data_IF_389163830403
#
_entry.id   IF_389163830403
#
_cell.length_a   1.000
_cell.length_b   1.000
_cell.length_c   1.000
_cell.angle_alpha   90.00
_cell.angle_beta   90.00
_cell.angle_gamma   90.00
#
_symmetry.space_group_name_H-M   'P 1'
#
loop_
_entity.id
_entity.type
_entity.pdbx_description
1 polymer ?
#
# COMPACT_ATOMS: atom_id res chain seq x y z
N UNK A 1 22.08 -24.06 12.70
CA UNK A 1 20.67 -24.11 12.66
C UNK A 1 21.05 -23.01 13.78
N UNK A 2 20.50 -21.67 13.91
CA UNK A 2 19.38 -21.30 12.89
C UNK A 2 19.97 -19.68 12.69
N UNK A 3 20.29 -18.75 11.97
CA UNK A 3 18.92 -18.15 11.64
C UNK A 3 19.01 -17.66 10.18
N UNK A 4 18.97 -18.27 9.28
CA UNK A 4 18.58 -17.69 8.08
C UNK A 4 16.99 -16.93 7.50
N UNK A 5 16.90 -15.78 8.29
CA UNK A 5 15.93 -15.52 8.55
C UNK A 5 16.12 -14.21 7.38
N UNK A 6 15.95 -14.54 5.94
CA UNK A 6 15.14 -13.83 4.55
C UNK A 6 15.21 -12.42 5.15
N UNK A 7 16.60 -12.19 4.81
CA UNK A 7 16.75 -10.49 4.05
C UNK A 7 15.86 -10.95 2.91
N UNK A 8 14.77 -10.59 2.31
CA UNK A 8 14.55 -10.78 1.58
C UNK A 8 14.44 -9.13 1.05
N UNK A 9 15.47 -8.77 0.15
CA UNK A 9 16.28 -7.76 -0.57
C UNK A 9 15.10 -6.33 -0.66
N UNK A 10 14.69 -5.71 0.09
CA UNK A 10 14.55 -4.34 -0.46
C UNK A 10 15.08 -3.86 -1.91
N UNK A 11 14.90 -4.43 -2.67
CA UNK A 11 15.43 -4.02 -4.39
C UNK A 11 15.10 -2.51 -4.17
N UNK A 12 15.89 -1.57 -4.83
CA UNK A 12 15.59 0.13 -4.49
C UNK A 12 13.98 0.67 -5.21
N UNK A 13 13.42 0.86 -4.20
CA UNK A 13 12.12 1.79 -4.71
C UNK A 13 12.74 2.41 -6.54
N UNK A 14 11.95 1.97 -7.32
CA UNK A 14 11.97 2.30 -8.89
C UNK A 14 11.33 3.97 -8.61
N UNK A 15 12.60 4.71 -8.98
CA UNK A 15 12.41 6.24 -8.70
C UNK A 15 10.91 7.25 -9.00
N UNK A 16 9.90 5.95 -9.58
CA UNK A 16 8.86 6.12 -10.12
C UNK A 16 7.27 6.57 -9.07
N UNK A 17 7.81 5.52 -8.02
CA UNK A 17 6.66 5.07 -6.61
C UNK A 17 6.78 6.42 -5.92
N UNK A 18 5.28 6.40 -5.25
CA UNK A 18 4.74 7.72 -3.96
C UNK A 18 5.14 7.17 -2.92
N UNK A 19 6.26 7.11 -1.78
CA UNK A 19 6.28 6.73 -0.47
C UNK A 19 5.00 6.95 -0.18
N UNK A 20 4.47 5.96 1.03
CA UNK A 20 3.37 6.24 1.52
C UNK A 20 3.26 6.43 3.32
N UNK A 21 4.94 7.11 3.86
CA UNK A 21 5.36 7.51 5.26
C UNK A 21 4.36 8.70 5.65
N UNK A 22 3.73 9.44 4.32
CA UNK A 22 3.38 10.56 4.86
C UNK A 22 1.70 10.61 3.74
N UNK A 23 1.55 9.34 3.79
CA UNK A 23 0.09 9.33 3.51
C UNK A 23 -0.99 9.15 4.07
N UNK A 24 -2.52 10.10 4.22
CA UNK A 24 -3.08 10.08 5.18
C UNK A 24 -4.41 8.86 4.76
N UNK A 25 -5.06 8.09 5.77
CA UNK A 25 -5.89 7.42 4.86
C UNK A 25 -6.98 7.87 3.79
N UNK A 26 -7.63 9.21 4.21
CA UNK A 26 -8.96 9.72 3.13
C UNK A 26 -8.05 10.46 1.81
N UNK A 27 -6.91 10.45 2.07
CA UNK A 27 -6.00 10.34 0.43
C UNK A 27 -6.20 9.39 -0.21
N UNK A 28 -5.98 8.36 0.02
CA UNK A 28 -6.26 6.93 -0.23
C UNK A 28 -7.36 6.86 -0.76
N UNK A 29 -8.27 6.81 0.36
CA UNK A 29 -10.08 6.82 -0.24
C UNK A 29 -10.65 7.66 -1.02
N UNK A 30 -10.11 9.09 -0.89
CA UNK A 30 -10.40 10.17 -2.13
C UNK A 30 -10.27 9.62 -3.27
N UNK A 31 -8.70 9.13 -3.52
CA UNK A 31 -8.43 8.32 -4.94
C UNK A 31 -9.52 6.84 -5.14
N UNK A 32 -9.56 6.27 -4.13
CA UNK A 32 -10.81 4.90 -4.66
C UNK A 32 -11.93 5.66 -5.25
N UNK A 33 -12.48 6.92 -4.74
CA UNK A 33 -13.67 7.25 -5.20
C UNK A 33 -13.34 7.97 -6.43
N UNK A 34 -12.42 8.67 -6.71
CA UNK A 34 -12.00 9.37 -7.83
C UNK A 34 -12.28 8.33 -9.12
N UNK A 35 -11.86 6.93 -8.53
CA UNK A 35 -11.76 5.89 -9.71
C UNK A 35 -12.62 4.91 -9.79
N UNK A 36 -13.92 5.24 -8.77
CA UNK A 36 -14.81 4.42 -8.95
C UNK A 36 -14.68 2.73 -8.33
N UNK A 37 -13.77 2.90 -7.88
CA UNK A 37 -13.13 1.87 -6.89
C UNK A 37 -14.33 1.28 -5.88
N UNK A 38 -14.72 -0.18 -6.37
CA UNK A 38 -15.64 -0.28 -5.44
C UNK A 38 -15.06 -0.77 -3.57
N UNK A 39 -13.38 -1.04 -3.63
CA UNK A 39 -12.80 -1.31 -2.40
C UNK A 39 -11.06 -1.24 -2.46
N UNK A 40 -10.85 -0.71 -1.60
CA UNK A 40 -9.06 -0.73 -0.95
C UNK A 40 -8.52 -2.15 -0.72
N UNK A 41 -7.76 -2.38 -0.69
CA UNK A 41 -6.93 -3.66 -0.47
C UNK A 41 -5.48 -2.68 0.75
N UNK A 42 -4.95 -2.97 1.37
CA UNK A 42 -4.21 -2.83 1.97
C UNK A 42 -3.27 -4.10 2.62
N UNK A 43 -2.36 -4.26 2.00
CA UNK A 43 -1.68 -5.61 1.96
C UNK A 43 -0.07 -5.17 2.19
N UNK A 44 0.33 -5.58 3.50
CA UNK A 44 2.20 -5.91 3.26
C UNK A 44 3.20 -6.43 2.59
N UNK A 45 3.60 -5.76 2.28
CA UNK A 45 4.44 -6.30 0.84
C UNK A 45 4.11 -5.85 -0.53
N UNK A 46 3.02 -5.40 -0.58
CA UNK A 46 2.44 -4.99 -1.98
C UNK A 46 2.29 -3.19 -1.85
N UNK A 47 2.06 -2.87 -2.71
CA UNK A 47 1.51 -1.52 -3.07
C UNK A 47 -0.15 -1.19 -3.04
N UNK A 48 -0.84 -0.31 -2.15
CA UNK A 48 -1.91 -0.11 -2.22
C UNK A 48 -2.80 -0.75 -3.65
N UNK A 49 -3.94 -1.60 -3.51
CA UNK A 49 -4.77 -2.41 -4.64
C UNK A 49 -6.05 -1.21 -4.51
N UNK A 50 -6.45 -0.93 -5.53
CA UNK A 50 -8.08 -0.59 -6.08
C UNK A 50 -8.70 -1.83 -6.54
N UNK A 51 -9.78 -2.24 -6.29
CA UNK A 51 -11.23 -2.86 -7.22
C UNK A 51 -11.54 -1.91 -7.87
N UNK A 52 -11.47 -1.74 -9.21
CA UNK A 52 -12.22 -1.23 -10.47
C UNK A 52 -12.95 -2.06 -11.50
N UNK A 53 -14.18 -1.83 -11.69
CA UNK A 53 -15.30 -2.94 -12.08
C UNK A 53 -14.53 -4.65 -12.50
N UNK A 54 -14.09 -4.84 -10.94
CA UNK A 54 -13.71 -6.32 -10.30
C UNK A 54 -13.12 -6.81 -10.98
N UNK A 55 -11.98 -5.59 -11.57
CA UNK A 55 -10.70 -5.61 -11.52
C UNK A 55 -9.50 -5.22 -10.68
N UNK A 56 -8.48 -5.64 -10.16
CA UNK A 56 -7.62 -5.28 -9.12
C UNK A 56 -6.39 -4.60 -9.98
N UNK A 57 -6.33 -2.95 -9.90
CA UNK A 57 -5.61 -2.65 -10.10
C UNK A 57 -4.70 -1.78 -9.21
N UNK A 58 -3.32 -2.11 -9.19
CA UNK A 58 -2.15 -1.34 -8.40
C UNK A 58 -1.94 -0.01 -8.33
N UNK A 59 -1.69 0.81 -6.93
CA UNK A 59 -1.40 2.20 -7.42
C UNK A 59 -0.38 2.55 -7.34
N UNK A 60 0.19 3.62 -8.06
CA UNK A 60 1.26 4.21 -7.79
C UNK A 60 2.16 4.41 -6.91
N UNK A 61 2.29 3.68 -5.79
CA UNK A 61 3.15 4.21 -4.20
C UNK A 61 3.49 3.28 -4.08
N UNK A 62 4.66 3.36 -3.12
CA UNK A 62 5.62 2.00 -2.69
C UNK A 62 5.23 1.27 -2.11
N UNK A 63 5.75 -0.48 -1.57
CA UNK A 63 4.71 -1.29 -1.50
C UNK A 63 4.63 -0.91 0.04
N UNK A 64 3.39 -1.03 0.79
CA UNK A 64 2.76 -1.32 2.51
C UNK A 64 4.38 -1.52 3.19
N UNK A 65 4.68 -1.23 4.19
CA UNK A 65 5.08 -1.59 4.95
C UNK A 65 4.59 -2.40 6.23
N UNK A 66 4.59 -2.52 6.92
CA UNK A 66 4.32 -3.13 8.52
C UNK A 66 3.32 -2.14 9.14
N UNK A 67 4.75 -0.95 9.01
CA UNK A 67 4.79 0.50 10.09
C UNK A 67 3.83 1.04 9.76
N UNK A 68 3.50 1.66 7.76
CA UNK A 68 2.37 2.14 7.41
C UNK A 68 0.96 1.50 7.18
N UNK A 69 0.95 0.30 7.62
CA UNK A 69 -0.28 -0.48 7.44
C UNK A 69 -1.02 -0.40 9.13
N UNK A 70 0.05 -0.53 10.08
CA UNK A 70 -0.55 -0.11 11.54
C UNK A 70 -1.03 1.32 11.26
N UNK A 71 0.13 2.43 10.69
CA UNK A 71 -0.53 3.95 10.96
C UNK A 71 -1.87 4.12 10.22
N UNK A 72 -2.06 3.68 9.02
CA UNK A 72 -2.86 3.77 8.32
C UNK A 72 -4.50 3.46 8.82
N UNK A 73 -4.51 2.11 9.41
CA UNK A 73 -5.96 1.21 10.21
C UNK A 73 -6.04 2.69 11.34
N UNK A 74 -4.71 2.61 11.93
CA UNK A 74 -5.37 3.60 13.20
C UNK A 74 -6.02 5.00 12.80
N UNK A 75 -5.53 5.69 11.67
CA UNK A 75 -7.13 6.76 10.93
C UNK A 75 -8.25 6.45 11.22
N UNK A 76 -8.64 5.10 10.94
CA UNK A 76 -9.97 4.58 11.39
C UNK A 76 -10.88 4.78 12.66
N UNK A 77 -9.47 4.71 13.33
CA UNK A 77 -10.33 4.62 14.89
C UNK A 77 -10.56 5.33 16.06
#
# INVERSE_FOLDING_TARGET
MSDVRNQAAQAPASRTQIPLDSVHLDDLLRKAVEKDASDMHLVVGVPPILRVDGQLTAMNYARVTPQDSQRIIYDIM
#
